data_IF_773299287250
#
_entry.id   IF_773299287250
#
_cell.length_a   1.000
_cell.length_b   1.000
_cell.length_c   1.000
_cell.angle_alpha   90.00
_cell.angle_beta   90.00
_cell.angle_gamma   90.00
#
_symmetry.space_group_name_H-M   'P 1'
#
loop_
_entity.id
_entity.type
_entity.pdbx_description
1 polymer ?
#
# COMPACT_ATOMS: atom_id res chain seq x y z
N UNK A 1 7.97 26.16 -11.33
CA UNK A 1 7.64 26.36 -9.79
C UNK A 1 8.53 25.53 -8.49
N UNK A 2 8.58 25.27 -7.57
CA UNK A 2 9.75 24.42 -6.52
C UNK A 2 9.09 23.04 -6.57
N UNK A 3 9.66 21.97 -6.84
CA UNK A 3 9.29 20.70 -6.38
C UNK A 3 9.17 20.14 -5.03
N UNK A 4 7.67 19.91 -4.40
CA UNK A 4 7.66 19.73 -2.50
C UNK A 4 8.35 18.56 -1.98
N UNK A 5 8.49 17.80 -3.25
CA UNK A 5 9.81 16.54 -2.86
C UNK A 5 10.80 16.79 -2.81
N UNK A 6 11.80 17.35 -4.02
CA UNK A 6 13.30 17.41 -3.94
C UNK A 6 13.77 18.29 -4.16
N UNK A 7 12.47 19.66 -4.00
CA UNK A 7 13.37 21.01 -4.30
C UNK A 7 13.75 21.70 -4.76
N UNK A 8 13.90 20.92 -6.70
CA UNK A 8 14.29 21.55 -7.14
C UNK A 8 13.28 22.64 -8.08
N UNK A 9 13.67 23.76 -8.89
CA UNK A 9 12.96 24.34 -9.50
C UNK A 9 12.61 23.67 -11.11
N UNK A 10 11.00 23.11 -11.05
CA UNK A 10 11.26 22.56 -12.68
C UNK A 10 9.79 22.88 -12.88
N UNK A 11 9.06 22.30 -13.65
CA UNK A 11 7.83 21.89 -14.40
C UNK A 11 7.27 20.91 -13.54
N UNK A 12 5.81 21.37 -12.90
CA UNK A 12 4.60 20.81 -11.37
C UNK A 12 3.84 20.67 -12.04
N UNK A 13 3.35 19.45 -11.52
CA UNK A 13 2.20 19.11 -11.32
C UNK A 13 1.23 19.20 -10.59
N UNK A 14 0.04 19.24 -9.93
CA UNK A 14 -0.88 19.32 -8.46
C UNK A 14 -1.03 17.74 -8.28
N UNK A 15 -0.22 17.29 -7.21
CA UNK A 15 -0.56 15.68 -6.57
C UNK A 15 -0.62 16.06 -5.52
N UNK A 16 -1.73 15.80 -4.80
CA UNK A 16 -2.63 15.99 -2.93
C UNK A 16 -2.57 17.39 -2.65
N UNK A 17 -2.86 18.40 -4.05
CA UNK A 17 -2.70 20.06 -3.64
C UNK A 17 -0.89 20.57 -3.30
N UNK A 18 -0.17 19.56 -4.00
CA UNK A 18 1.59 19.97 -3.47
C UNK A 18 1.75 19.83 -5.38
N UNK A 19 2.84 20.39 -5.14
CA UNK A 19 3.47 20.65 -6.57
C UNK A 19 4.48 20.15 -7.07
N UNK A 20 3.96 18.85 -7.41
CA UNK A 20 5.81 18.00 -7.88
C UNK A 20 5.97 17.33 -9.20
N UNK A 21 7.00 17.36 -9.58
CA UNK A 21 7.44 16.98 -10.64
C UNK A 21 7.55 15.79 -11.49
N UNK A 22 7.17 14.98 -12.71
CA UNK A 22 7.02 14.47 -13.00
C UNK A 22 8.34 13.22 -12.72
N UNK A 23 9.44 12.97 -11.87
CA UNK A 23 10.27 12.32 -11.86
C UNK A 23 9.72 11.92 -10.76
N UNK A 24 9.26 13.26 -9.44
CA UNK A 24 8.97 12.66 -8.15
C UNK A 24 7.05 11.94 -7.88
N UNK A 25 6.55 12.48 -8.92
CA UNK A 25 4.93 11.75 -9.12
C UNK A 25 5.05 10.80 -9.23
N UNK A 26 5.52 9.64 -9.59
CA UNK A 26 5.91 8.32 -9.39
C UNK A 26 6.78 7.69 -8.18
N UNK A 27 7.09 8.53 -7.27
CA UNK A 27 7.52 7.73 -6.38
C UNK A 27 6.65 8.50 -4.84
N UNK A 28 5.72 8.99 -5.66
CA UNK A 28 4.32 9.19 -4.64
C UNK A 28 2.66 8.74 -4.24
N UNK A 29 2.37 8.44 -3.82
CA UNK A 29 0.67 8.78 -3.81
C UNK A 29 -0.33 8.86 -2.67
N UNK A 30 -1.61 9.62 -3.03
CA UNK A 30 -2.34 10.23 -2.31
C UNK A 30 -3.19 8.95 -1.30
N UNK A 31 -3.34 9.12 -0.09
CA UNK A 31 -4.44 8.30 0.44
C UNK A 31 -5.92 9.28 0.35
N UNK A 32 -6.64 8.38 1.14
CA UNK A 32 -7.93 8.58 1.26
C UNK A 32 -8.20 10.46 1.53
N UNK A 33 -7.48 10.81 1.94
CA UNK A 33 -7.82 12.43 2.36
C UNK A 33 -6.64 13.59 1.46
N UNK A 34 -6.48 12.83 0.38
CA UNK A 34 -5.68 13.72 -0.35
C UNK A 34 -4.41 13.89 -0.14
N UNK A 35 -4.24 13.29 1.19
CA UNK A 35 -2.73 13.87 1.36
C UNK A 35 -1.66 12.95 0.58
N UNK A 36 -0.49 13.32 0.46
CA UNK A 36 0.68 12.95 -0.81
C UNK A 36 1.49 12.37 0.69
N UNK A 37 1.98 11.22 0.16
CA UNK A 37 2.65 10.38 0.83
C UNK A 37 4.02 9.81 0.14
N UNK A 38 4.96 9.85 0.33
CA UNK A 38 6.37 9.57 -0.93
C UNK A 38 6.72 8.07 -0.20
N UNK A 39 7.51 7.34 -1.38
CA UNK A 39 8.10 5.97 -1.36
C UNK A 39 8.72 6.12 0.00
N UNK A 40 9.71 7.07 0.06
CA UNK A 40 10.71 7.41 1.12
C UNK A 40 10.28 7.20 2.89
N UNK A 41 9.45 7.78 2.77
CA UNK A 41 8.59 8.30 4.22
C UNK A 41 7.82 6.33 4.39
N UNK A 42 7.34 5.71 3.57
CA UNK A 42 6.95 4.29 3.49
C UNK A 42 8.39 3.40 4.04
N UNK A 43 9.57 3.34 2.97
CA UNK A 43 9.92 2.59 3.60
C UNK A 43 10.94 3.08 5.04
N UNK A 44 11.33 4.68 5.26
CA UNK A 44 11.79 5.01 6.51
C UNK A 44 10.53 4.50 7.93
N UNK A 45 9.88 4.17 7.35
CA UNK A 45 8.33 4.12 8.64
C UNK A 45 9.05 2.52 8.51
N UNK A 46 8.86 1.52 7.52
CA UNK A 46 9.28 0.61 7.55
C UNK A 46 10.38 -0.14 8.17
N UNK A 47 10.94 0.12 7.91
CA UNK A 47 12.78 0.05 8.30
C UNK A 47 13.53 -1.04 7.32
N UNK A 48 14.41 -1.89 7.63
CA UNK A 48 14.67 -2.35 6.97
C UNK A 48 14.12 -4.15 6.92
N UNK A 49 13.12 -4.35 7.79
CA UNK A 49 12.09 -5.53 7.57
C UNK A 49 11.39 -6.00 6.95
N UNK A 50 11.16 -6.87 5.92
CA UNK A 50 9.77 -7.33 5.18
C UNK A 50 8.54 -6.94 6.36
N UNK A 51 7.23 -6.04 5.44
CA UNK A 51 6.50 -6.24 6.06
C UNK A 51 5.24 -7.56 5.80
N UNK A 52 5.16 -8.07 7.05
CA UNK A 52 3.81 -9.22 7.20
C UNK A 52 2.52 -8.35 6.62
N UNK A 53 1.89 -9.29 5.86
CA UNK A 53 0.36 -8.92 5.51
C UNK A 53 -0.28 -10.27 5.27
N UNK A 54 -1.20 -10.43 6.02
CA UNK A 54 -2.00 -11.81 6.62
C UNK A 54 -3.56 -11.48 6.28
N UNK A 55 -4.02 -11.86 4.78
CA UNK A 55 -5.43 -11.63 4.66
C UNK A 55 -6.23 -12.41 5.31
N UNK A 56 -7.46 -11.76 5.88
CA UNK A 56 -8.42 -12.17 7.10
C UNK A 56 -9.52 -13.05 6.33
N UNK A 57 -10.30 -12.65 4.97
CA UNK A 57 -11.09 -12.67 4.46
C UNK A 57 -10.62 -12.74 2.26
N UNK A 58 -11.50 -13.68 2.24
CA UNK A 58 -11.55 -13.42 0.79
C UNK A 58 -11.23 -12.86 -0.35
N UNK A 59 -12.39 -11.22 0.20
CA UNK A 59 -12.32 -9.74 -0.29
C UNK A 59 -10.92 -9.18 -0.30
N UNK A 60 -10.27 -9.28 1.06
CA UNK A 60 -8.69 -9.12 1.01
C UNK A 60 -7.61 -9.82 -0.06
N UNK A 61 -7.98 -10.57 0.22
CA UNK A 61 -7.34 -11.41 -0.58
C UNK A 61 -7.07 -10.99 -2.39
N UNK A 62 -8.51 -11.15 -3.12
CA UNK A 62 -8.46 -10.75 -4.15
C UNK A 62 -7.91 -8.82 -4.41
N UNK A 63 -8.63 -8.04 -3.46
CA UNK A 63 -7.69 -6.75 -3.78
C UNK A 63 -6.27 -7.02 -3.84
N UNK A 64 -5.47 -8.32 -2.65
CA UNK A 64 -4.14 -7.85 -2.84
C UNK A 64 -3.22 -8.48 -4.29
N UNK A 65 -4.61 -9.41 -4.49
CA UNK A 65 -4.26 -10.09 -5.94
C UNK A 65 -4.43 -9.23 -7.02
N UNK A 66 -5.44 -8.66 -7.32
CA UNK A 66 -5.54 -7.45 -7.84
C UNK A 66 -4.52 -6.30 -8.32
N UNK A 67 -3.84 -5.90 -7.00
CA UNK A 67 -3.42 -4.59 -6.47
C UNK A 67 -1.65 -5.62 -7.17
N UNK A 68 -1.40 -6.72 -6.82
CA UNK A 68 -0.20 -7.13 -7.27
C UNK A 68 -0.29 -7.50 -8.63
N UNK A 69 -1.36 -7.94 -9.58
CA UNK A 69 -1.22 -8.14 -10.84
C UNK A 69 -1.65 -7.12 -11.70
N UNK A 70 -1.80 -6.08 -11.34
CA UNK A 70 -2.20 -4.70 -12.35
C UNK A 70 -1.48 -4.61 -12.85
N UNK A 71 0.06 -5.36 -13.22
CA UNK A 71 0.80 -4.88 -14.16
C UNK A 71 2.11 -4.87 -14.03
N UNK A 72 3.06 -5.04 -15.11
CA UNK A 72 4.22 -5.37 -15.32
C UNK A 72 5.21 -4.32 -14.89
N UNK A 73 5.05 -4.39 -13.55
CA UNK A 73 5.86 -3.14 -12.73
C UNK A 73 6.84 -4.55 -12.19
N UNK A 74 8.34 -4.37 -12.96
CA UNK A 74 9.48 -4.80 -12.67
C UNK A 74 9.77 -4.81 -11.05
N UNK A 75 8.98 -3.86 -10.70
CA UNK A 75 9.67 -3.63 -8.95
C UNK A 75 9.01 -4.53 -7.71
N UNK A 76 7.72 -4.83 -8.34
CA UNK A 76 6.56 -5.36 -7.36
C UNK A 76 7.16 -7.49 -6.94
N UNK A 77 8.38 -7.34 -6.72
CA UNK A 77 8.70 -8.90 -6.35
C UNK A 77 8.25 -8.64 -4.50
N UNK A 78 6.67 -9.10 -4.62
CA UNK A 78 6.02 -10.02 -3.54
C UNK A 78 6.81 -11.56 -3.51
N UNK A 79 7.33 -11.64 -2.21
CA UNK A 79 7.59 -13.00 -1.93
C UNK A 79 6.38 -13.75 -1.41
N UNK A 80 5.91 -14.37 -2.05
CA UNK A 80 4.49 -15.04 -1.77
C UNK A 80 5.26 -15.94 -1.13
N UNK A 81 5.11 -16.57 0.56
CA UNK A 81 5.13 -17.50 1.08
C UNK A 81 4.36 -18.87 0.34
N UNK A 82 4.81 -19.19 -0.35
CA UNK A 82 4.08 -20.52 -1.60
C UNK A 82 4.02 -21.73 -0.25
N UNK A 83 4.15 -21.81 0.68
CA UNK A 83 3.77 -22.65 1.76
C UNK A 83 2.11 -22.03 2.40
N UNK A 84 1.99 -20.74 2.13
CA UNK A 84 1.03 -20.36 2.86
C UNK A 84 -0.43 -20.17 2.09
N UNK A 85 -0.69 -20.33 1.31
CA UNK A 85 -1.78 -20.09 0.22
C UNK A 85 -2.64 -21.11 0.93
N UNK A 86 -3.88 -20.53 1.84
CA UNK A 86 -4.47 -21.54 3.07
C UNK A 86 -5.30 -21.32 2.45
N UNK A 87 -6.16 -22.48 1.79
CA UNK A 87 -7.95 -22.46 1.99
C UNK A 87 -8.30 -22.78 2.81
N UNK A 88 -9.46 -21.46 3.89
CA UNK A 88 -10.25 -21.68 4.57
C UNK A 88 -11.36 -22.74 4.56
N UNK A 89 -11.47 -23.76 5.47
CA UNK A 89 -12.73 -25.17 5.11
C UNK A 89 -13.28 -24.80 6.34
N UNK A 90 -14.97 -24.79 5.74
CA UNK A 90 -15.57 -25.08 6.52
C UNK A 90 -16.42 -26.28 6.33
N UNK A 91 -16.17 -27.29 6.91
CA UNK A 91 -16.61 -28.65 6.36
C UNK A 91 -15.80 -29.58 5.48
N UNK A 92 -16.58 -30.12 4.47
CA UNK A 92 -15.92 -30.28 3.07
C UNK A 92 -15.74 -28.97 2.15
N UNK A 93 -16.42 -28.13 2.33
CA UNK A 93 -15.74 -26.58 1.37
C UNK A 93 -15.23 -25.77 1.67
N UNK A 94 -14.17 -25.32 -0.06
CA UNK A 94 -13.62 -24.14 0.67
C UNK A 94 -13.95 -23.03 1.14
N UNK A 95 -14.32 -22.56 2.06
CA UNK A 95 -14.83 -21.21 2.49
C UNK A 95 -14.55 -19.78 2.21
N UNK A 96 -12.87 -19.79 1.83
CA UNK A 96 -12.22 -18.97 1.16
C UNK A 96 -10.97 -19.26 0.82
N UNK A 97 -9.81 -17.94 0.86
CA UNK A 97 -8.82 -18.07 0.45
C UNK A 97 -8.06 -17.37 1.25
N UNK A 98 -6.91 -17.17 1.89
CA UNK A 98 -6.38 -16.71 2.89
C UNK A 98 -4.55 -16.23 2.08
N UNK A 99 -4.31 -14.99 2.11
CA UNK A 99 -2.48 -15.31 1.12
C UNK A 99 -2.17 -14.47 2.52
N UNK A 100 -0.60 -14.86 2.69
CA UNK A 100 0.48 -14.75 3.36
C UNK A 100 1.28 -14.03 2.91
N UNK A 101 1.86 -12.92 2.66
CA UNK A 101 2.61 -12.24 1.95
C UNK A 101 3.66 -11.34 2.64
N UNK A 102 5.25 -12.07 2.70
CA UNK A 102 6.09 -10.66 2.82
C UNK A 102 6.90 -9.70 1.97
N UNK A 103 6.57 -8.21 2.19
CA UNK A 103 6.83 -7.69 1.16
C UNK A 103 7.93 -6.61 1.84
N UNK A 104 8.86 -6.52 1.04
CA UNK A 104 9.86 -5.97 0.90
C UNK A 104 10.04 -4.33 1.36
N UNK A 105 10.73 -3.56 1.55
CA UNK A 105 10.52 -1.86 1.89
C UNK A 105 11.06 -1.16 0.37
N UNK A 106 11.05 -1.85 -0.42
CA UNK A 106 11.20 -1.30 -2.16
C UNK A 106 9.66 -1.58 -2.95
N UNK A 107 9.26 -2.50 -2.14
CA UNK A 107 7.94 -2.75 -3.13
C UNK A 107 6.73 -2.65 -2.17
N UNK A 108 6.94 -2.40 -0.73
CA UNK A 108 5.58 -2.30 -0.04
C UNK A 108 4.58 -0.79 -0.30
N UNK A 109 5.73 0.51 -1.26
CA UNK A 109 5.07 1.72 -1.26
C UNK A 109 4.29 1.51 -2.61
N UNK A 110 4.79 0.50 -3.70
CA UNK A 110 4.19 0.30 -4.70
C UNK A 110 2.80 -0.27 -4.55
N UNK A 111 2.64 -1.37 -3.42
CA UNK A 111 1.41 -2.46 -3.26
C UNK A 111 1.15 -0.82 -2.60
N UNK A 112 0.76 -0.10 -1.43
CA UNK A 112 -0.01 0.47 -0.59
C UNK A 112 -0.96 1.73 -1.63
N UNK A 113 0.45 1.77 -3.00
CA UNK A 113 -0.41 2.90 -4.15
C UNK A 113 -1.39 2.24 -4.81
N UNK A 114 -1.06 1.18 -5.20
CA UNK A 114 -2.17 0.75 -5.79
C UNK A 114 -3.30 -0.10 -5.63
N UNK A 115 -3.35 -0.50 -3.87
CA UNK A 115 -4.50 -0.36 -3.41
C UNK A 115 -5.27 0.51 -2.98
N UNK A 116 -4.74 1.81 -3.00
CA UNK A 116 -5.50 3.08 -2.75
C UNK A 116 -6.08 3.28 -4.48
N UNK A 117 -5.43 2.83 -5.43
CA UNK A 117 -5.66 3.56 -7.34
C UNK A 117 -6.67 2.58 -7.66
N UNK A 118 -7.08 1.31 -7.14
CA UNK A 118 -7.92 0.18 -7.31
C UNK A 118 -8.56 0.14 -8.64
N UNK A 119 -7.93 0.03 -9.22
CA UNK A 119 -7.52 0.55 -10.79
C UNK A 119 -8.12 -1.44 -11.04
N UNK A 120 -10.07 -1.41 -12.32
CA UNK A 120 -9.76 -2.74 -12.53
C UNK A 120 -10.50 -3.43 -11.18
N UNK A 121 -10.80 -2.94 -9.84
CA UNK A 121 -11.67 -3.79 -9.02
C UNK A 121 -12.75 -2.98 -8.85
N UNK A 122 -13.91 -4.13 -8.15
CA UNK A 122 -15.22 -3.75 -8.38
C UNK A 122 -15.65 -2.87 -7.02
N UNK A 123 -16.54 -2.48 -6.79
CA UNK A 123 -16.66 -1.45 -5.58
C UNK A 123 -16.45 -2.48 -4.23
N UNK A 124 -16.84 -3.74 -4.29
CA UNK A 124 -16.38 -4.59 -2.89
C UNK A 124 -15.23 -4.57 -2.34
N UNK A 125 -14.38 -5.09 -4.03
CA UNK A 125 -12.94 -5.43 -3.65
C UNK A 125 -12.35 -4.18 -3.50
N UNK A 126 -12.90 -2.82 -3.86
CA UNK A 126 -11.85 -1.66 -3.90
C UNK A 126 -12.22 -1.16 -2.24
N UNK A 127 -13.48 -1.16 -1.62
CA UNK A 127 -13.60 -0.69 -0.21
C UNK A 127 -12.49 -1.98 0.63
N UNK A 128 -12.36 -3.15 0.07
CA UNK A 128 -11.38 -3.70 1.15
C UNK A 128 -9.88 -3.32 0.94
N UNK A 129 -9.34 -2.86 -0.59
CA UNK A 129 -8.25 -2.43 -0.91
C UNK A 129 -7.97 -1.13 0.07
N UNK A 130 -9.16 -0.54 -0.35
CA UNK A 130 -8.78 0.83 0.59
C UNK A 130 -8.42 0.87 2.13
N UNK A 131 -9.53 -0.16 2.87
CA UNK A 131 -9.08 -0.79 4.54
C UNK A 131 -7.88 -1.38 4.69
N UNK A 132 -7.62 -2.05 3.86
CA UNK A 132 -6.04 -2.79 3.61
C UNK A 132 -5.58 -1.46 3.84
N UNK A 133 -5.12 -0.88 2.85
CA UNK A 133 -4.17 0.31 2.96
C UNK A 133 -3.88 1.35 3.72
N UNK A 134 -4.87 1.42 4.27
CA UNK A 134 -5.03 2.31 5.17
C UNK A 134 -4.47 1.85 6.75
N UNK A 135 -5.30 0.26 6.86
CA UNK A 135 -4.77 -0.51 7.61
C UNK A 135 -2.98 -0.51 7.93
N UNK A 136 -2.31 -0.53 6.85
CA UNK A 136 -0.96 -0.99 6.84
C UNK A 136 -0.38 0.50 7.14
N UNK A 137 -1.01 1.56 6.77
CA UNK A 137 -0.56 3.10 6.96
C UNK A 137 -0.37 3.45 8.34
N UNK A 138 -1.61 2.76 8.74
CA UNK A 138 -1.72 3.31 10.50
C UNK A 138 -0.54 1.99 10.67
N UNK A 139 -0.31 0.27 10.73
CA UNK A 139 0.48 -0.03 11.78
C UNK A 139 2.21 0.49 11.73
N UNK A 140 2.06 1.07 10.60
CA UNK A 140 3.75 1.67 9.75
C UNK A 140 3.76 3.14 10.55
N UNK A 141 2.76 3.63 11.54
CA UNK A 141 2.98 4.92 12.18
C UNK A 141 2.41 6.19 11.27
N UNK A 142 1.53 5.72 10.36
CA UNK A 142 1.05 7.39 9.44
C UNK A 142 -0.45 7.72 10.17
N UNK A 143 -1.07 8.35 10.65
CA UNK A 143 -2.22 8.95 10.66
C UNK A 143 -3.22 8.90 9.56
N UNK A 144 -4.73 9.15 9.80
CA UNK A 144 -5.18 9.21 8.60
C UNK A 144 -4.82 10.32 7.79
N UNK A 145 -4.70 10.88 7.68
CA UNK A 145 -3.73 12.50 7.11
C UNK A 145 -2.80 12.44 6.51
N UNK A 146 -2.32 10.81 6.40
CA UNK A 146 -0.67 10.04 5.77
C UNK A 146 0.15 10.53 6.50
N UNK A 147 0.38 11.13 7.72
CA UNK A 147 1.46 12.32 7.88
C UNK A 147 1.95 10.89 9.18
N UNK A 148 3.36 10.74 8.95
CA UNK A 148 4.29 9.92 9.80
C UNK A 148 4.01 10.40 10.88
N UNK A 149 3.06 9.86 12.32
CA UNK A 149 2.91 10.32 13.88
C UNK A 149 4.05 9.37 14.51
N UNK A 150 4.37 8.70 14.43
CA UNK A 150 4.56 7.52 14.97
C UNK A 150 4.03 6.35 15.54
N UNK A 151 4.57 4.84 15.76
CA UNK A 151 3.78 3.94 16.05
C UNK A 151 3.07 4.14 17.80
N UNK A 152 3.48 4.83 18.59
CA UNK A 152 3.56 4.84 19.79
C UNK A 152 2.31 6.27 19.92
N UNK A 153 2.47 7.27 19.14
CA UNK A 153 1.47 8.13 19.01
C UNK A 153 -0.01 7.62 18.82
N UNK A 154 -0.15 6.35 17.98
CA UNK A 154 -1.35 5.55 17.13
C UNK A 154 -1.95 5.10 18.97
N UNK A 155 -1.03 4.61 19.78
CA UNK A 155 -1.28 3.32 20.88
C UNK A 155 -1.26 2.21 20.27
N UNK A 156 0.02 1.73 19.27
CA UNK A 156 0.34 0.63 18.82
C UNK A 156 1.88 -0.19 19.59
N UNK A 157 2.30 0.73 20.33
CA UNK A 157 3.20 0.50 21.33
C UNK A 157 3.60 0.45 22.93
#
# INVERSE_FOLDING_TARGET
>A
MKCFVCGKETDTSKVGGKDVCDSCEVETFTQENLCLVTYAAVREAQGDEPFHIDTQCQTEANALAAAINQGIDSRLQAVSCQDKVRAMMIGDKVAGMRLHLDITPDTLPVLIRRLFEGSGMDEETFDAAESLASGIMTSLGFDECGRFVGREALGLE
#
